data_IF_913556094098
#
_entry.id   IF_913556094098
#
_cell.length_a   1.000
_cell.length_b   1.000
_cell.length_c   1.000
_cell.angle_alpha   90.00
_cell.angle_beta   90.00
_cell.angle_gamma   90.00
#
_symmetry.space_group_name_H-M   'P 1'
#
loop_
_entity.id
_entity.type
_entity.pdbx_description
1 polymer ?
#
# COMPACT_ATOMS: atom_id res chain seq x y z
N UNK A 1 8.35 -11.45 -7.58
CA UNK A 1 8.54 -10.85 -8.89
C UNK A 1 10.30 -10.78 -7.80
N UNK A 2 10.87 -11.08 -9.23
CA UNK A 2 12.38 -11.28 -8.59
C UNK A 2 12.98 -9.91 -8.23
N UNK A 3 14.53 -9.56 -7.43
CA UNK A 3 15.17 -8.21 -7.45
C UNK A 3 15.45 -8.11 -8.70
N UNK A 4 15.51 -8.58 -9.69
CA UNK A 4 15.77 -8.42 -10.83
C UNK A 4 15.17 -7.45 -12.10
N UNK A 5 13.84 -7.93 -11.74
CA UNK A 5 12.62 -7.41 -12.56
C UNK A 5 11.81 -6.20 -11.65
N UNK A 6 12.36 -6.31 -10.58
CA UNK A 6 12.19 -4.98 -9.47
C UNK A 6 12.81 -3.58 -9.87
N UNK A 7 14.26 -3.82 -10.07
CA UNK A 7 14.80 -3.24 -10.62
C UNK A 7 14.97 -2.60 -11.59
N UNK A 8 14.91 -3.80 -12.74
CA UNK A 8 13.87 -3.25 -14.41
C UNK A 8 13.09 -2.19 -13.90
N UNK A 9 12.31 -2.48 -13.44
CA UNK A 9 10.75 -1.76 -13.48
C UNK A 9 11.12 -0.26 -12.48
N UNK A 10 11.99 -0.46 -11.87
CA UNK A 10 12.21 1.09 -11.07
C UNK A 10 12.99 1.69 -11.95
N UNK A 11 13.97 1.42 -13.09
CA UNK A 11 14.86 1.90 -13.91
C UNK A 11 13.57 2.35 -15.00
N UNK A 12 13.09 1.65 -15.49
CA UNK A 12 12.15 1.88 -16.70
C UNK A 12 10.37 3.33 -16.38
N UNK A 13 10.44 3.19 -14.88
CA UNK A 13 9.64 4.29 -14.11
C UNK A 13 10.52 5.74 -13.79
N UNK A 14 11.72 5.53 -13.42
CA UNK A 14 12.41 6.75 -13.30
C UNK A 14 12.78 7.42 -15.15
N UNK A 15 13.18 6.54 -16.08
CA UNK A 15 13.43 7.19 -17.30
C UNK A 15 12.02 7.76 -17.68
N UNK A 16 10.51 7.35 -17.44
CA UNK A 16 9.60 7.62 -17.35
C UNK A 16 9.21 8.80 -17.07
N UNK A 17 10.03 9.10 -15.80
CA UNK A 17 9.58 10.54 -14.37
C UNK A 17 10.71 11.41 -15.55
N UNK A 18 11.85 11.03 -15.72
CA UNK A 18 12.73 12.20 -16.59
C UNK A 18 12.06 12.82 -18.16
N UNK A 19 11.34 11.97 -18.79
CA UNK A 19 10.28 12.28 -19.75
C UNK A 19 8.96 12.62 -19.91
N UNK A 20 8.48 12.69 -18.62
CA UNK A 20 7.04 12.80 -18.47
C UNK A 20 7.33 14.67 -18.71
N UNK A 21 6.01 14.84 -19.31
CA UNK A 21 5.88 16.50 -20.38
C UNK A 21 4.72 17.17 -19.05
N UNK A 22 4.30 16.34 -18.29
CA UNK A 22 3.17 17.37 -17.44
C UNK A 22 3.70 17.20 -15.95
N UNK A 23 3.21 17.77 -15.39
CA UNK A 23 3.25 17.66 -13.83
C UNK A 23 2.56 16.54 -13.14
N UNK A 24 1.33 16.46 -13.69
CA UNK A 24 0.37 15.47 -13.22
C UNK A 24 0.99 13.58 -13.39
N UNK A 25 1.30 13.75 -14.70
CA UNK A 25 2.29 12.61 -14.87
C UNK A 25 3.10 12.16 -14.48
N UNK A 26 4.52 13.27 -13.97
CA UNK A 26 5.46 13.34 -13.18
C UNK A 26 4.84 12.77 -11.72
N UNK A 27 4.07 13.08 -11.12
CA UNK A 27 3.44 13.03 -10.06
C UNK A 27 2.43 11.66 -9.86
N UNK A 28 2.19 10.95 -10.79
CA UNK A 28 1.51 9.42 -11.20
C UNK A 28 2.75 8.55 -11.22
N UNK A 29 3.95 9.20 -11.75
CA UNK A 29 5.31 8.12 -11.84
C UNK A 29 6.10 7.98 -10.33
N UNK A 30 6.00 9.12 -9.91
CA UNK A 30 6.50 9.33 -8.64
C UNK A 30 6.21 8.28 -7.60
N UNK A 31 4.49 8.75 -7.35
CA UNK A 31 3.68 7.67 -6.39
C UNK A 31 3.73 6.00 -7.21
N UNK A 32 4.13 5.97 -8.37
CA UNK A 32 4.68 4.34 -8.56
C UNK A 32 5.58 3.80 -8.05
N UNK A 33 6.92 4.62 -8.85
CA UNK A 33 7.84 4.38 -8.19
C UNK A 33 8.17 4.03 -6.48
N UNK A 34 7.30 5.09 -5.97
CA UNK A 34 7.21 4.80 -4.19
C UNK A 34 6.79 3.53 -3.92
N UNK A 35 5.77 2.82 -5.02
CA UNK A 35 5.15 1.44 -4.32
C UNK A 35 6.51 0.71 -4.73
N UNK A 36 6.97 0.85 -5.60
CA UNK A 36 7.89 0.05 -5.90
C UNK A 36 8.81 -0.19 -5.07
N UNK A 37 9.49 0.55 -4.42
CA UNK A 37 10.20 0.70 -3.23
C UNK A 37 10.26 0.21 -1.88
N UNK A 38 8.62 0.62 -2.05
CA UNK A 38 8.68 0.09 -0.36
C UNK A 38 7.92 -1.68 -0.90
N UNK A 39 7.78 -2.25 -2.48
CA UNK A 39 7.83 -3.55 -2.06
C UNK A 39 9.34 -4.03 -1.76
N UNK A 40 10.44 -3.56 -2.51
CA UNK A 40 11.88 -3.75 -1.95
C UNK A 40 11.92 -4.11 -0.72
N UNK A 41 11.80 -2.70 0.36
CA UNK A 41 12.11 -2.58 1.47
C UNK A 41 11.50 -3.54 2.73
N UNK A 42 9.61 -4.23 2.18
CA UNK A 42 9.16 -5.16 2.50
C UNK A 42 9.80 -6.68 2.47
N UNK A 43 10.46 -7.25 1.23
CA UNK A 43 11.16 -8.11 0.93
C UNK A 43 12.52 -7.71 1.73
N UNK A 44 13.07 -6.86 2.71
CA UNK A 44 14.33 -6.72 3.13
C UNK A 44 13.85 -6.64 4.70
N UNK A 45 12.88 -6.24 5.25
CA UNK A 45 12.07 -6.41 6.32
C UNK A 45 12.63 -4.72 6.76
N UNK A 46 12.92 -3.94 5.97
CA UNK A 46 13.14 -2.39 6.22
C UNK A 46 12.07 -1.63 5.68
N UNK A 47 10.95 -1.84 5.82
CA UNK A 47 9.72 -1.22 5.25
C UNK A 47 9.00 -0.85 6.59
N UNK A 48 9.04 0.56 6.49
CA UNK A 48 8.14 1.17 7.97
C UNK A 48 6.91 1.20 7.75
N UNK A 49 5.82 1.63 9.12
CA UNK A 49 4.76 1.36 8.52
C UNK A 49 3.95 1.92 7.61
N UNK A 50 3.91 3.16 7.71
CA UNK A 50 3.57 3.76 6.16
C UNK A 50 3.59 3.36 4.72
N UNK A 51 4.94 2.56 4.35
CA UNK A 51 5.24 1.90 3.14
C UNK A 51 4.38 0.73 2.99
N UNK A 52 4.08 -0.20 4.69
CA UNK A 52 3.13 -1.48 4.36
C UNK A 52 1.98 -1.07 4.52
N UNK A 53 1.71 -0.10 4.51
CA UNK A 53 0.09 0.42 4.59
C UNK A 53 -0.40 0.51 2.84
N UNK A 54 0.82 2.03 2.03
CA UNK A 54 0.60 1.69 1.23
C UNK A 54 0.59 1.13 -0.17
N UNK A 55 0.67 -0.45 0.63
CA UNK A 55 1.33 -1.49 -0.54
C UNK A 55 0.08 -2.44 0.13
N UNK A 56 -0.39 -2.64 1.03
CA UNK A 56 -1.25 -3.30 1.56
C UNK A 56 -2.77 -3.33 0.81
N UNK A 57 -2.68 -4.51 0.71
CA UNK A 57 -4.21 -4.80 -0.66
C UNK A 57 -5.79 -5.13 0.38
N UNK A 58 -6.81 -5.46 -0.55
CA UNK A 58 -7.79 -5.84 0.16
C UNK A 58 -7.82 -7.00 0.23
N UNK A 59 -6.98 -7.84 -0.89
CA UNK A 59 -6.42 -9.17 -0.38
C UNK A 59 -6.31 -9.62 0.58
N UNK A 60 -4.88 -8.87 1.13
CA UNK A 60 -4.34 -9.32 2.12
C UNK A 60 -5.06 -8.96 3.49
N UNK A 61 -5.91 -8.10 3.90
CA UNK A 61 -6.78 -7.34 4.74
C UNK A 61 -8.07 -8.70 4.72
N UNK A 62 -8.37 -9.13 4.00
CA UNK A 62 -9.33 -10.02 4.04
C UNK A 62 -8.63 -11.37 4.40
N UNK A 63 -8.00 -11.94 4.48
CA UNK A 63 -6.92 -12.82 4.17
C UNK A 63 -6.30 -12.39 5.90
N UNK A 64 -6.23 -11.52 6.52
CA UNK A 64 -5.49 -11.39 8.08
C UNK A 64 -7.34 -11.22 8.64
N UNK A 65 -8.23 -10.88 8.58
CA UNK A 65 -9.14 -10.33 9.40
C UNK A 65 -10.19 -12.15 9.19
N UNK A 66 -9.79 -12.70 8.64
CA UNK A 66 -10.09 -14.31 9.36
C UNK A 66 -9.62 -14.59 10.53
N UNK A 67 -8.62 -14.15 10.83
CA UNK A 67 -8.13 -14.49 12.16
C UNK A 67 -7.36 -13.35 13.39
N UNK A 68 -7.88 -11.83 12.52
CA UNK A 68 -6.81 -11.03 13.77
C UNK A 68 -8.04 -9.97 13.22
N UNK A 69 -8.41 -9.75 14.69
CA UNK A 69 -9.38 -8.03 14.76
C UNK A 69 -8.34 -6.73 14.17
N UNK A 70 -8.97 -5.83 13.61
CA UNK A 70 -8.27 -4.61 13.17
C UNK A 70 -7.66 -3.72 14.16
N UNK A 71 -7.92 -4.11 15.41
CA UNK A 71 -6.97 -3.84 16.54
C UNK A 71 -5.88 -4.41 16.28
N UNK A 72 -5.14 -5.50 16.40
CA UNK A 72 -4.10 -6.27 16.29
C UNK A 72 -3.46 -6.65 14.30
N UNK A 73 -4.58 -6.24 13.40
CA UNK A 73 -4.03 -5.96 12.35
C UNK A 73 -3.32 -4.77 12.55
N UNK A 74 -3.72 -3.73 13.05
CA UNK A 74 -3.27 -2.38 12.85
C UNK A 74 -1.69 -2.74 13.61
N UNK A 75 -1.54 -3.52 15.15
CA UNK A 75 -0.51 -3.57 15.96
C UNK A 75 0.52 -4.34 15.15
N UNK A 76 0.40 -5.07 14.51
CA UNK A 76 1.41 -6.08 13.52
C UNK A 76 2.00 -5.46 12.73
N UNK A 77 0.96 -4.44 11.73
CA UNK A 77 1.42 -3.51 10.84
C UNK A 77 2.64 -2.36 11.42
N UNK A 78 2.65 -2.15 12.83
CA UNK A 78 2.60 -0.93 13.30
C UNK A 78 1.81 -0.02 12.54
N UNK A 79 0.69 0.42 12.29
CA UNK A 79 -0.15 1.26 12.10
C UNK A 79 -1.16 2.29 12.88
N UNK A 80 -1.50 3.38 12.87
CA UNK A 80 -2.81 3.26 13.70
C UNK A 80 -4.26 2.94 13.53
N UNK A 81 -4.98 2.23 14.42
CA UNK A 81 -6.05 1.84 14.45
C UNK A 81 -6.96 2.83 13.15
N UNK A 82 -6.89 4.05 13.12
CA UNK A 82 -7.51 5.34 12.28
C UNK A 82 -6.97 5.14 10.58
N UNK A 83 -5.59 4.93 11.21
CA UNK A 83 -5.08 4.38 9.43
C UNK A 83 -5.39 3.05 8.66
N UNK A 84 -6.04 2.45 9.20
CA UNK A 84 -6.46 1.02 9.10
C UNK A 84 -8.18 1.00 8.39
N UNK A 85 -8.97 1.82 9.68
CA UNK A 85 -10.24 2.46 9.16
C UNK A 85 -10.50 2.67 7.64
N UNK A 86 -9.60 4.28 7.79
CA UNK A 86 -8.89 5.09 6.90
C UNK A 86 -9.44 3.90 5.18
N UNK A 87 -7.84 3.15 5.23
CA UNK A 87 -7.88 2.10 4.49
C UNK A 87 -9.17 1.43 4.28
N UNK A 88 -9.89 0.96 4.74
CA UNK A 88 -11.31 0.06 5.13
C UNK A 88 -11.98 0.72 3.97
N UNK A 89 -12.35 2.00 4.95
CA UNK A 89 -13.20 2.99 3.27
C UNK A 89 -13.12 3.58 2.55
N UNK A 90 -11.94 3.82 2.62
CA UNK A 90 -10.93 4.23 0.58
C UNK A 90 -11.40 2.72 0.32
N UNK A 91 -11.51 1.83 0.35
CA UNK A 91 -11.38 0.45 -0.38
C UNK A 91 -13.05 -0.44 -0.26
N UNK A 92 -14.36 0.24 0.21
CA UNK A 92 -15.37 -0.62 0.11
C UNK A 92 -15.94 -1.84 1.87
N UNK A 93 -14.43 -1.56 2.36
CA UNK A 93 -14.48 -2.83 3.73
C UNK A 93 -15.61 -2.54 4.80
N UNK A 94 -15.68 -1.01 5.01
CA UNK A 94 -16.52 -0.71 6.25
C UNK A 94 -17.90 -1.26 5.94
N UNK A 95 -18.31 -2.25 6.63
CA UNK A 95 -19.75 -3.10 7.11
C UNK A 95 -20.53 -1.59 7.75
N UNK A 96 -21.47 -1.06 6.54
CA UNK A 96 -22.56 -0.40 6.80
C UNK A 96 -23.18 -1.20 8.10
N UNK A 97 -23.65 -0.45 9.09
CA UNK A 97 -24.04 -0.69 10.15
C UNK A 97 -25.71 -1.08 9.84
N UNK A 98 -26.59 -1.74 9.11
CA UNK A 98 -28.06 -1.19 8.81
C UNK A 98 -28.43 -0.84 10.50
N UNK A 99 -28.60 0.53 10.10
CA UNK A 99 -29.54 1.05 11.36
C UNK A 99 -31.08 0.04 11.45
N UNK A 100 -30.86 -0.96 11.98
CA UNK A 100 -32.77 -1.15 12.64
C UNK A 100 -33.96 -0.23 12.95
N UNK A 101 -34.18 0.21 12.16
CA UNK A 101 -35.43 1.12 12.43
C UNK A 101 -36.64 0.20 13.34
#
# INVERSE_FOLDING_TARGET
MSRKELRKKQWEVITMIEKSKTLTDRKNLIKKLETLEARGDKEKGLATPTQLLSIFTVTEYRRLSKKLTDTEIAEDMGISRSALIEFKRKNGLSIRQKVAT
#
